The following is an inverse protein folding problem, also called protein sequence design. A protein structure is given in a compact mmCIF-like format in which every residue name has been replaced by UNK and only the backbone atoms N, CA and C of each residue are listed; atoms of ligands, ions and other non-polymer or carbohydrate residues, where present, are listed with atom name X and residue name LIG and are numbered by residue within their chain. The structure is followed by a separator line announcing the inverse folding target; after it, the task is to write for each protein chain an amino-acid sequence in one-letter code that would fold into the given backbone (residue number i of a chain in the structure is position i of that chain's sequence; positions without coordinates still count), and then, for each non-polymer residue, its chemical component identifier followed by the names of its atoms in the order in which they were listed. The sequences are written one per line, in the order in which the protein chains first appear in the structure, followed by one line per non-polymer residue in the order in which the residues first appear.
data_IF_513005736627
#
_entry.id   IF_513005736627
#
_cell.length_a   1.000
_cell.length_b   1.000
_cell.length_c   1.000
_cell.angle_alpha   90.00
_cell.angle_beta   90.00
_cell.angle_gamma   90.00
#
_symmetry.space_group_name_H-M   'P 1'
#
loop_
_entity.id
_entity.type
_entity.pdbx_description
1 polymer ?
#
# COMPACT_ATOMS: atom_id res chain seq x y z
N UNK A 1 44.42 -15.49 1.26
CA UNK A 1 42.99 -14.61 0.95
C UNK A 1 42.00 -14.91 1.65
N UNK A 2 41.50 -14.05 2.01
CA UNK A 2 40.04 -14.27 2.31
C UNK A 2 39.63 -12.42 2.08
N UNK A 3 38.84 -12.31 0.94
CA UNK A 3 38.19 -11.18 1.32
C UNK A 3 36.87 -10.79 1.44
N UNK A 4 36.87 -10.54 3.17
CA UNK A 4 35.44 -10.25 3.80
C UNK A 4 34.99 -9.12 2.98
N UNK A 5 34.49 -9.33 1.68
CA UNK A 5 33.05 -8.19 1.64
C UNK A 5 32.40 -7.60 2.23
N UNK A 6 32.61 -6.51 3.17
CA UNK A 6 31.03 -6.01 3.84
C UNK A 6 30.26 -4.90 2.77
N UNK A 7 29.33 -6.07 1.87
CA UNK A 7 28.36 -5.54 1.46
C UNK A 7 27.96 -4.87 2.48
N UNK A 8 27.96 -3.23 2.64
CA UNK A 8 26.58 -2.40 3.42
C UNK A 8 25.91 -1.95 2.32
N UNK A 9 25.09 -3.04 2.08
CA UNK A 9 23.91 -2.31 1.32
C UNK A 9 22.89 -1.58 2.20
N UNK A 10 22.65 -0.45 1.28
CA UNK A 10 21.37 0.88 1.75
C UNK A 10 19.94 -0.21 1.93
N UNK A 11 19.99 -1.00 2.62
CA UNK A 11 18.41 -1.98 2.21
C UNK A 11 17.49 -1.15 3.59
N UNK A 12 16.76 -0.80 2.85
CA UNK A 12 15.18 -0.34 3.14
C UNK A 12 14.92 -0.02 4.53
N UNK A 13 14.46 1.71 4.29
CA UNK A 13 13.66 1.68 5.95
C UNK A 13 12.82 1.19 6.58
N UNK A 14 12.42 -0.26 6.29
CA UNK A 14 11.86 -1.20 6.94
C UNK A 14 11.95 -1.79 8.57
N UNK A 15 11.96 -1.24 9.49
CA UNK A 15 12.08 -1.66 10.67
C UNK A 15 11.19 -2.38 11.00
N UNK A 16 11.40 -3.89 11.83
CA UNK A 16 10.53 -4.32 12.20
C UNK A 16 9.72 -3.74 13.59
N UNK A 17 8.30 -3.59 13.75
CA UNK A 17 7.80 -2.89 15.01
C UNK A 17 7.24 -4.21 15.90
N UNK A 18 8.04 -4.18 16.62
CA UNK A 18 8.12 -5.18 18.12
C UNK A 18 6.22 -5.12 18.47
N UNK A 19 5.73 -3.71 18.23
CA UNK A 19 4.40 -4.35 18.85
C UNK A 19 3.41 -4.60 17.97
N UNK A 20 3.76 -4.67 16.77
CA UNK A 20 3.09 -5.71 15.78
C UNK A 20 2.91 -7.04 15.88
N UNK A 21 1.64 -8.10 15.95
CA UNK A 21 1.58 -9.31 15.54
C UNK A 21 2.11 -9.81 14.13
N UNK A 22 3.18 -10.37 13.81
CA UNK A 22 3.11 -10.72 12.27
C UNK A 22 2.30 -12.00 12.03
N UNK A 23 1.38 -12.05 11.18
CA UNK A 23 0.82 -13.48 11.14
C UNK A 23 0.64 -13.88 9.57
N UNK A 24 0.34 -14.69 9.29
CA UNK A 24 0.00 -15.27 7.89
C UNK A 24 -0.86 -14.64 6.92
N UNK A 25 -0.63 -14.43 5.62
CA UNK A 25 -1.69 -14.07 4.69
C UNK A 25 -2.69 -14.80 4.35
N UNK A 26 -4.36 -14.13 4.59
CA UNK A 26 -5.20 -14.64 5.05
C UNK A 26 -5.94 -14.66 6.78
N UNK A 27 -5.20 -14.49 7.19
CA UNK A 27 -5.46 -14.64 8.98
C UNK A 27 -5.21 -13.20 9.09
N UNK A 28 -4.89 -12.44 8.17
CA UNK A 28 -5.17 -10.79 8.41
C UNK A 28 -6.46 -10.18 8.71
N UNK A 29 -7.48 -11.21 8.21
CA UNK A 29 -9.31 -10.45 8.47
C UNK A 29 -9.28 -11.52 9.94
N UNK A 30 -10.35 -10.26 9.73
CA UNK A 30 -11.70 -10.36 11.32
C UNK A 30 -13.26 -10.52 10.80
N UNK A 31 -13.78 -11.18 11.15
CA UNK A 31 -15.38 -11.58 11.11
C UNK A 31 -16.01 -10.00 12.27
N UNK A 32 -16.02 -8.86 11.41
CA UNK A 32 -16.90 -7.48 12.34
C UNK A 32 -18.44 -7.78 12.26
N UNK A 33 -18.76 -6.84 13.05
CA UNK A 33 -20.81 -6.67 12.79
C UNK A 33 -21.33 -6.98 11.62
N UNK A 34 -21.75 -8.16 11.63
CA UNK A 34 -23.07 -9.06 10.61
C UNK A 34 -22.43 -9.53 9.50
N UNK A 35 -21.05 -10.00 9.93
CA UNK A 35 -20.06 -10.97 9.48
C UNK A 35 -19.37 -10.03 8.10
N UNK A 36 -19.27 -8.79 8.36
CA UNK A 36 -18.48 -8.03 7.76
C UNK A 36 -17.12 -8.11 7.48
N UNK A 37 -15.82 -8.40 6.84
CA UNK A 37 -14.94 -8.58 6.41
C UNK A 37 -14.25 -7.37 6.88
N UNK A 38 -13.20 -6.73 7.82
CA UNK A 38 -12.39 -6.19 8.23
C UNK A 38 -11.03 -6.68 8.83
N UNK A 39 -10.28 -5.84 8.24
CA UNK A 39 -8.48 -6.21 8.95
C UNK A 39 -8.44 -5.98 10.61
N UNK A 40 -7.65 -6.32 11.11
CA UNK A 40 -7.42 -6.93 12.83
C UNK A 40 -6.32 -5.80 13.02
N UNK A 41 -6.19 -5.37 13.72
CA UNK A 41 -5.56 -4.27 14.38
C UNK A 41 -4.35 -4.69 14.93
N UNK A 42 -3.49 -3.77 14.86
CA UNK A 42 -1.67 -3.97 15.53
C UNK A 42 -0.82 -5.19 14.88
N UNK A 43 -1.12 -5.82 13.73
CA UNK A 43 -0.63 -6.55 12.86
C UNK A 43 -0.14 -5.94 11.68
N UNK A 44 0.76 -7.26 11.44
CA UNK A 44 1.72 -7.20 9.99
C UNK A 44 1.49 -8.35 9.33
N UNK A 45 1.60 -8.25 7.78
CA UNK A 45 1.03 -9.01 6.97
C UNK A 45 1.99 -8.84 5.92
N UNK A 46 2.02 -10.21 4.66
CA UNK A 46 2.81 -10.00 3.48
C UNK A 46 2.12 -10.19 2.64
N UNK A 47 1.37 -9.73 1.62
CA UNK A 47 1.10 -10.54 0.50
C UNK A 47 1.50 -11.58 -0.53
N UNK A 48 1.49 -12.44 -1.06
CA UNK A 48 1.94 -13.29 -2.63
C UNK A 48 2.76 -12.58 -2.69
N UNK A 49 3.04 -11.69 -3.46
CA UNK A 49 3.25 -10.72 -4.10
C UNK A 49 4.93 -9.70 -3.40
N UNK A 50 4.61 -10.67 -2.11
CA UNK A 50 6.06 -9.45 -1.30
C UNK A 50 5.52 -8.56 -0.86
N UNK A 51 4.63 -7.67 -1.07
CA UNK A 51 3.98 -6.56 -0.33
C UNK A 51 4.17 -6.67 1.03
N UNK A 52 4.64 -6.03 2.18
CA UNK A 52 4.55 -5.93 3.69
C UNK A 52 3.19 -4.54 3.76
N UNK A 53 2.31 -4.70 4.43
CA UNK A 53 1.06 -4.11 5.16
C UNK A 53 1.41 -4.22 7.11
N UNK A 54 0.70 -2.89 6.89
CA UNK A 54 0.68 -2.50 8.81
C UNK A 54 -0.57 -1.78 9.14
N UNK A 55 -1.20 -2.46 9.85
CA UNK A 55 -2.42 -1.69 10.54
C UNK A 55 -2.32 -1.60 12.03
N UNK A 56 -2.99 0.02 12.14
CA UNK A 56 -2.61 0.96 13.77
C UNK A 56 -3.72 -0.11 14.80
N UNK A 57 -4.09 0.23 15.44
CA UNK A 57 -5.13 -0.01 16.39
C UNK A 57 -6.24 -0.32 16.39
N UNK A 58 -6.95 0.20 14.92
CA UNK A 58 -8.13 0.09 14.93
C UNK A 58 -8.33 -0.64 13.52
N UNK A 59 -7.54 -1.40 13.02
CA UNK A 59 -7.35 -2.08 11.87
C UNK A 59 -7.31 -1.13 10.56
N UNK A 60 -7.20 -0.09 10.58
CA UNK A 60 -6.76 0.94 9.51
C UNK A 60 -5.38 0.77 8.62
N UNK A 61 -5.03 0.62 7.52
CA UNK A 61 -3.41 0.29 7.23
C UNK A 61 -2.55 1.92 7.16
N UNK A 62 -1.56 1.48 7.93
CA UNK A 62 -1.09 2.66 8.58
C UNK A 62 0.28 2.66 7.50
N UNK A 63 0.79 1.66 7.22
CA UNK A 63 2.29 1.68 6.32
C UNK A 63 2.04 0.54 5.45
N UNK A 64 2.63 1.08 4.30
CA UNK A 64 3.19 -0.23 3.55
C UNK A 64 4.47 0.23 2.85
N UNK A 65 5.31 -1.58 2.55
CA UNK A 65 6.29 -1.86 2.10
C UNK A 65 6.26 -2.43 0.76
N UNK A 66 7.18 -2.21 -0.09
CA UNK A 66 7.61 -3.03 -1.18
C UNK A 66 9.17 -2.91 -1.74
N UNK A 67 9.77 -3.88 -1.43
CA UNK A 67 11.31 -3.76 -2.00
C UNK A 67 11.54 -3.20 -3.36
N UNK A 68 10.81 -4.76 -4.38
CA UNK A 68 10.99 -4.47 -5.50
C UNK A 68 9.40 -4.36 -6.37
N UNK A 69 9.37 -3.36 -6.87
CA UNK A 69 8.10 -2.87 -7.72
C UNK A 69 7.89 -3.76 -9.57
N UNK A 70 7.15 -5.23 -9.59
CA UNK A 70 7.23 -5.40 -10.94
C UNK A 70 5.96 -5.74 -11.48
N UNK A 71 5.66 -5.57 -12.51
CA UNK A 71 4.42 -5.52 -13.40
C UNK A 71 3.55 -7.31 -13.32
N UNK A 72 2.41 -7.53 -12.59
CA UNK A 72 2.29 -8.29 -12.11
C UNK A 72 0.47 -8.12 -11.95
N UNK A 73 -0.53 -8.99 -12.30
CA UNK A 73 -2.20 -8.83 -12.26
C UNK A 73 -2.39 -9.05 -10.25
N UNK A 74 -2.96 -7.90 -9.69
CA UNK A 74 -3.20 -8.23 -8.58
C UNK A 74 -5.13 -8.76 -8.26
N UNK A 75 -5.49 -8.64 -10.15
CA UNK A 75 -7.26 -8.91 -9.84
C UNK A 75 -7.97 -7.94 -9.46
N UNK A 76 -9.16 -8.13 -9.57
CA UNK A 76 -10.32 -6.57 -9.01
C UNK A 76 -11.05 -7.66 -8.48
N UNK A 77 -11.56 -6.57 -7.33
CA UNK A 77 -13.04 -6.79 -6.53
C UNK A 77 -13.80 -5.48 -6.51
N UNK A 78 -14.37 -5.29 -7.66
CA UNK A 78 -15.78 -4.31 -7.52
C UNK A 78 -15.92 -3.76 -6.22
N UNK A 79 -16.87 -5.09 -5.95
CA UNK A 79 -17.85 -5.18 -4.64
C UNK A 79 -16.62 -4.09 -3.40
N UNK A 80 -15.84 -4.54 -2.94
CA UNK A 80 -14.19 -3.86 -1.77
C UNK A 80 -14.05 -2.55 -2.35
N UNK A 81 -13.43 -2.19 -3.69
CA UNK A 81 -13.78 -1.16 -3.72
C UNK A 81 -14.66 -0.06 -3.96
N UNK A 82 -15.89 -0.40 -4.09
CA UNK A 82 -17.34 0.67 -3.94
C UNK A 82 -17.51 0.86 -2.46
N UNK A 83 -17.44 -0.74 -1.63
CA UNK A 83 -17.49 -0.10 -0.03
C UNK A 83 -16.74 0.09 1.10
N UNK A 84 -14.79 -0.08 0.15
CA UNK A 84 -13.90 0.56 1.36
C UNK A 84 -14.34 1.42 2.17
N UNK A 85 -13.93 2.07 3.13
CA UNK A 85 -14.06 3.33 4.45
C UNK A 85 -15.34 3.36 4.61
N UNK A 86 -16.54 2.68 4.10
CA UNK A 86 -18.12 2.35 4.64
C UNK A 86 -18.74 3.45 4.99
N UNK A 87 -18.83 4.36 6.45
CA UNK A 87 -19.52 5.42 6.59
C UNK A 87 -18.84 7.16 6.68
N UNK A 88 -17.21 5.78 6.38
CA UNK A 88 -16.59 7.38 6.44
C UNK A 88 -15.95 7.59 5.15
N UNK A 89 -16.39 6.90 3.96
CA UNK A 89 -16.25 7.53 2.62
C UNK A 89 -17.11 8.86 2.26
N UNK A 90 -16.49 9.36 1.57
CA UNK A 90 -17.14 10.56 0.95
C UNK A 90 -17.36 9.98 -0.36
N UNK A 91 -18.61 10.78 -0.59
CA UNK A 91 -19.59 10.59 -2.04
C UNK A 91 -18.41 10.66 -3.47
N UNK A 92 -17.16 11.08 -3.44
CA UNK A 92 -16.31 11.83 -4.19
C UNK A 92 -14.98 10.84 -3.81
N UNK A 93 -15.10 10.16 -3.57
CA UNK A 93 -14.15 8.86 -2.86
C UNK A 93 -14.15 7.83 -3.86
N UNK A 94 -13.55 7.34 -4.32
CA UNK A 94 -13.15 5.97 -4.89
C UNK A 94 -12.79 5.28 -3.93
N UNK A 95 -12.83 3.66 -4.29
CA UNK A 95 -11.57 2.94 -3.58
C UNK A 95 -10.31 2.24 -4.64
N UNK A 96 -9.58 3.91 -3.74
CA UNK A 96 -7.66 3.00 -4.28
C UNK A 96 -6.97 2.75 -3.62
N UNK A 97 -6.24 1.60 -4.52
CA UNK A 97 -5.32 0.83 -4.12
C UNK A 97 -4.32 2.13 -3.83
N UNK A 98 -3.89 1.12 -2.55
CA UNK A 98 -2.40 1.43 -2.28
C UNK A 98 -1.19 1.11 -3.08
N UNK A 99 -1.02 -0.27 -3.28
CA UNK A 99 -0.33 -0.65 -4.54
C UNK A 99 -1.17 -0.83 -5.48
N UNK A 100 -1.26 -0.53 -6.79
CA UNK A 100 -2.05 -0.79 -8.07
C UNK A 100 -1.98 -2.19 -8.34
N UNK A 101 -3.11 -2.22 -8.84
CA UNK A 101 -3.13 -3.51 -9.43
C UNK A 101 -2.19 -4.59 -9.77
N UNK A 102 -1.77 -3.36 -11.24
CA UNK A 102 -0.84 -3.37 -11.75
C UNK A 102 0.55 -4.32 -11.62
N UNK A 103 0.70 -3.72 -10.02
CA UNK A 103 1.75 -4.15 -9.45
C UNK A 103 1.70 -5.62 -8.49
N UNK A 104 0.67 -5.94 -8.57
CA UNK A 104 0.19 -6.86 -7.72
C UNK A 104 -0.59 -6.30 -6.30
N UNK A 105 -1.01 -5.66 -6.33
CA UNK A 105 -1.97 -4.76 -5.34
C UNK A 105 -2.86 -5.93 -5.33
N UNK A 106 -3.16 -6.33 -3.93
CA UNK A 106 -4.32 -6.78 -3.67
C UNK A 106 -5.73 -6.10 -4.42
N UNK A 107 -6.61 -6.98 -4.54
CA UNK A 107 -8.36 -6.48 -4.94
C UNK A 107 -8.69 -6.37 -3.85
N UNK A 108 -8.86 -6.46 -2.63
CA UNK A 108 -9.88 -6.70 -1.51
C UNK A 108 -8.99 -5.40 -0.26
N UNK A 109 -10.07 -5.25 0.74
CA UNK A 109 -9.94 -4.42 1.62
C UNK A 109 -8.49 -4.10 2.20
N UNK A 110 -7.88 -5.61 2.12
CA UNK A 110 -5.99 -5.22 2.94
C UNK A 110 -5.46 -4.67 1.87
N UNK A 111 -5.92 -3.80 0.80
CA UNK A 111 -4.88 -3.02 -0.36
C UNK A 111 -5.88 -1.66 -0.59
N UNK A 112 -6.79 -1.69 -0.03
CA UNK A 112 -7.48 -0.33 -0.27
C UNK A 112 -8.42 0.55 0.61
N UNK A 113 -8.10 1.83 0.56
CA UNK A 113 -8.88 2.88 1.26
C UNK A 113 -9.85 3.93 0.35
N UNK A 114 -10.62 4.26 1.36
CA UNK A 114 -11.42 5.27 0.76
C UNK A 114 -10.31 6.57 0.13
N UNK A 115 -10.37 7.23 -1.21
CA UNK A 115 -9.77 7.82 -1.53
C UNK A 115 -10.20 9.02 -2.61
N UNK A 116 -9.57 9.98 -2.37
CA UNK A 116 -10.34 11.09 -3.54
C UNK A 116 -10.09 10.55 -4.93
N UNK A 117 -11.67 10.66 -5.46
CA UNK A 117 -11.38 10.33 -6.92
C UNK A 117 -10.47 11.17 -7.55
N UNK A 118 -10.37 12.50 -7.36
CA UNK A 118 -9.59 14.08 -7.43
C UNK A 118 -7.91 13.28 -7.72
N UNK A 119 -7.39 12.74 -6.29
CA UNK A 119 -5.85 11.97 -6.56
C UNK A 119 -6.01 10.85 -7.17
N UNK A 120 -6.98 9.88 -7.03
CA UNK A 120 -7.02 8.72 -7.70
C UNK A 120 -7.37 8.23 -9.44
N UNK A 121 -7.63 9.34 -9.93
CA UNK A 121 -8.28 9.26 -11.35
C UNK A 121 -7.29 10.10 -12.28
N UNK A 122 -7.11 9.82 -13.33
CA UNK A 122 -6.36 11.18 -14.41
C UNK A 122 -7.04 12.86 -14.39
N UNK A 123 -6.86 13.49 -13.58
CA UNK A 123 -7.12 14.78 -13.31
C UNK A 123 -5.75 15.77 -13.18
N UNK A 124 -5.45 16.11 -14.76
CA UNK A 124 -4.39 16.62 -15.12
C UNK A 124 -3.65 17.47 -13.87
N UNK A 125 -4.01 18.30 -13.23
CA UNK A 125 -3.65 19.04 -12.02
C UNK A 125 -3.88 18.28 -10.34
N UNK A 126 -4.55 17.47 -10.33
CA UNK A 126 -5.20 16.67 -9.10
C UNK A 126 -4.80 15.37 -9.24
N UNK A 127 -4.46 14.45 -10.37
CA UNK A 127 -4.37 12.55 -10.17
C UNK A 127 -2.66 12.76 -10.39
N UNK A 128 -2.60 13.36 -8.76
CA UNK A 128 -1.19 12.77 -7.98
C UNK A 128 -0.82 11.08 -8.09
N UNK A 129 -1.58 10.81 -7.61
CA UNK A 129 -1.92 9.04 -7.20
C UNK A 129 -1.77 8.31 -8.58
N UNK A 130 -2.33 8.62 -9.43
CA UNK A 130 -2.93 8.03 -10.84
C UNK A 130 -1.55 8.09 -11.34
N UNK A 131 -0.47 9.67 -11.34
CA UNK A 131 0.08 10.02 -12.08
C UNK A 131 1.67 9.13 -11.85
N UNK A 132 2.26 9.05 -10.38
CA UNK A 132 2.74 8.26 -9.65
C UNK A 132 2.64 6.85 -10.01
N UNK A 133 1.78 6.52 -10.04
CA UNK A 133 1.24 4.89 -11.02
C UNK A 133 1.68 4.64 -12.11
N UNK A 134 1.58 5.52 -13.09
CA UNK A 134 1.52 5.61 -14.74
C UNK A 134 3.48 5.57 -14.38
N UNK A 135 3.98 6.70 -13.94
CA UNK A 135 5.73 6.92 -13.86
C UNK A 135 6.24 5.85 -13.29
N UNK A 136 5.63 4.81 -12.24
CA UNK A 136 6.46 3.24 -11.75
C UNK A 136 6.25 2.67 -13.37
N UNK A 137 4.78 2.57 -13.74
CA UNK A 137 4.77 1.69 -14.82
C UNK A 137 5.29 1.63 -16.07
N UNK A 138 5.61 3.46 -16.03
CA UNK A 138 6.81 3.75 -17.57
C UNK A 138 8.24 3.51 -17.06
N UNK A 139 8.14 3.44 -16.47
CA UNK A 139 9.94 2.77 -15.59
C UNK A 139 10.15 1.85 -16.00
N UNK A 140 9.42 0.76 -14.99
CA UNK A 140 9.36 -0.59 -15.62
C UNK A 140 9.49 -1.54 -16.45
N UNK A 141 8.55 -0.82 -17.47
CA UNK A 141 8.08 -1.03 -18.86
C UNK A 141 9.35 -0.40 -19.89
N UNK A 142 10.35 0.09 -19.25
CA UNK A 142 11.32 0.86 -20.11
C UNK A 142 13.01 0.39 -19.65
N UNK A 143 12.68 -0.77 -18.98
CA UNK A 143 13.46 -1.32 -18.14
C UNK A 143 14.28 -1.04 -16.65
N UNK A 144 13.87 0.00 -16.33
CA UNK A 144 14.22 0.52 -15.14
C UNK A 144 13.42 -0.13 -14.20
N UNK A 145 13.92 0.98 -12.24
CA UNK A 145 13.44 -0.21 -11.82
C UNK A 145 12.54 0.83 -10.26
N UNK A 146 11.78 0.31 -9.76
CA UNK A 146 11.10 1.29 -8.49
C UNK A 146 10.86 -0.08 -7.48
N UNK A 147 11.85 0.71 -6.60
CA UNK A 147 12.49 0.10 -5.01
C UNK A 147 12.23 0.83 -3.96
N UNK A 148 12.36 -0.08 -2.82
CA UNK A 148 12.82 0.79 -1.58
C UNK A 148 11.52 1.42 -1.13
N UNK A 149 10.09 1.00 -1.56
CA UNK A 149 8.72 1.94 -1.48
C UNK A 149 8.38 1.82 0.10
N UNK A 150 7.91 2.90 0.72
CA UNK A 150 7.03 3.10 2.04
C UNK A 150 6.54 3.71 1.41
N UNK A 151 5.01 3.56 2.06
CA UNK A 151 3.73 4.62 2.17
C UNK A 151 3.36 4.38 3.73
N UNK A 152 3.17 5.61 4.21
CA UNK A 152 2.74 6.14 5.50
C UNK A 152 1.36 7.14 5.34
N UNK A 153 0.18 6.47 5.84
CA UNK A 153 -1.10 6.62 5.57
C UNK A 153 -1.31 7.21 7.36
N UNK A 154 -2.06 9.03 6.88
CA UNK A 154 -2.17 9.22 8.14
C UNK A 154 -3.43 9.49 7.91
N UNK A 155 -4.50 9.15 9.22
CA UNK A 155 -5.52 9.42 9.52
C UNK A 155 -6.18 10.38 10.28
N UNK A 156 -7.44 11.01 10.21
CA UNK A 156 -7.92 11.48 12.25
C UNK A 156 -7.85 10.20 13.11
N UNK A 157 -8.02 10.97 14.22
CA UNK A 157 -8.25 9.81 15.07
C UNK A 157 -9.77 8.89 14.97
N UNK A 158 -10.61 8.75 14.32
CA UNK A 158 -11.75 8.25 14.77
C UNK A 158 -12.33 7.46 13.29
N UNK A 159 -11.74 8.06 11.90
CA UNK A 159 -12.13 7.99 10.49
C UNK A 159 -11.34 6.48 9.57
N UNK A 160 -11.64 5.93 9.27
CA UNK A 160 -11.12 5.31 8.43
C UNK A 160 -10.86 5.71 7.03
N UNK A 161 -11.00 6.64 7.03
CA UNK A 161 -10.81 7.73 5.77
C UNK A 161 -9.33 8.36 5.76
N UNK A 162 -8.63 8.23 5.19
CA UNK A 162 -7.04 8.46 5.53
C UNK A 162 -6.88 10.61 4.89
N UNK A 163 -6.31 11.34 5.69
CA UNK A 163 -5.97 12.39 5.42
C UNK A 163 -5.19 12.79 4.88
N UNK A 164 -3.91 12.07 4.80
CA UNK A 164 -2.69 12.28 3.65
C UNK A 164 -1.97 10.94 3.25
N UNK A 165 -1.03 10.94 2.52
CA UNK A 165 -0.37 9.89 1.90
C UNK A 165 1.00 10.25 2.09
N UNK A 166 2.07 9.82 2.51
CA UNK A 166 3.25 10.32 2.31
C UNK A 166 4.33 9.06 1.69
N UNK A 167 4.70 9.16 0.78
CA UNK A 167 5.31 8.28 -0.46
C UNK A 167 6.85 8.04 -0.75
N UNK A 168 7.55 7.35 -0.13
CA UNK A 168 9.04 7.45 -0.37
C UNK A 168 9.74 6.19 -1.15
N UNK A 169 10.30 6.53 -2.38
CA UNK A 169 10.68 4.89 -2.86
C UNK A 169 12.07 5.38 -3.58
N UNK A 170 12.81 4.57 -4.42
CA UNK A 170 13.72 4.54 -5.38
C UNK A 170 13.38 4.23 -6.44
N UNK A 171 13.72 4.94 -7.71
CA UNK A 171 13.74 4.97 -9.32
C UNK A 171 15.44 5.01 -9.73
N UNK A 172 15.55 4.00 -10.29
CA UNK A 172 16.47 3.86 -11.15
C UNK A 172 17.95 4.49 -9.82
N UNK A 173 18.00 3.72 -8.73
CA UNK A 173 19.16 4.14 -7.79
C UNK A 173 18.82 5.63 -7.16
N UNK A 174 17.67 6.47 -7.59
CA UNK A 174 17.49 7.63 -6.99
C UNK A 174 16.41 7.94 -6.20
N UNK A 175 16.73 8.34 -4.90
CA UNK A 175 15.64 8.50 -3.95
C UNK A 175 14.57 9.43 -4.48
N UNK A 176 13.42 9.65 -3.99
CA UNK A 176 12.22 10.24 -4.34
C UNK A 176 11.36 10.44 -3.43
N UNK A 177 10.71 11.34 -2.93
CA UNK A 177 10.51 11.64 -1.60
C UNK A 177 8.97 12.60 -1.72
#
# INVERSE_FOLDING_TARGET
MHISRSHSSNHVHYHEDPNLTKIEYGDHYESGFMNRKKLKANIEYTTPHGHVYRTDNKGRIKEVYAEDLSLQDGGRNSYAQRTVGRKDRLPDDDGGHLIARAFGGSKDIDNLVPQSKYINRPFKDNGQWYNMEQDWRSTIEKGGTIKNIKMEIRYDDVSHRPLKFEVSYEQDDKKVK
#
